data_IF_006765720293
#
_entry.id   IF_006765720293
#
_cell.length_a   1.000
_cell.length_b   1.000
_cell.length_c   1.000
_cell.angle_alpha   90.00
_cell.angle_beta   90.00
_cell.angle_gamma   90.00
#
_symmetry.space_group_name_H-M   'P 1'
#
loop_
_entity.id
_entity.type
_entity.pdbx_description
1 polymer ?
#
# COMPACT_ATOMS: atom_id res chain seq x y z
N UNK A 1 17.53 -18.91 -12.25
CA UNK A 1 16.87 -18.73 -11.74
C UNK A 1 15.54 -18.44 -10.90
N UNK A 2 15.25 -18.31 -9.99
CA UNK A 2 14.08 -18.09 -8.87
C UNK A 2 14.13 -16.63 -8.62
N UNK A 3 15.54 -16.76 -8.65
CA UNK A 3 15.44 -14.79 -8.34
C UNK A 3 15.04 -14.02 -8.59
N UNK A 4 14.83 -14.21 -10.30
CA UNK A 4 13.82 -13.30 -10.91
C UNK A 4 12.34 -13.47 -10.86
N UNK A 5 12.07 -14.16 -10.11
CA UNK A 5 10.78 -13.88 -9.24
C UNK A 5 10.54 -13.14 -8.26
N UNK A 6 11.75 -12.76 -7.53
CA UNK A 6 12.00 -11.91 -6.70
C UNK A 6 11.67 -10.49 -7.24
N UNK A 7 12.22 -10.37 -7.89
CA UNK A 7 12.18 -9.39 -8.87
C UNK A 7 10.84 -8.62 -9.21
N UNK A 8 10.48 -9.61 -10.13
CA UNK A 8 9.10 -9.79 -10.36
C UNK A 8 8.03 -8.85 -9.55
N UNK A 9 8.09 -9.65 -8.50
CA UNK A 9 7.24 -9.22 -7.01
C UNK A 9 7.50 -7.44 -6.81
N UNK A 10 8.67 -7.14 -6.85
CA UNK A 10 9.30 -6.30 -5.82
C UNK A 10 8.64 -5.39 -7.50
N UNK A 11 8.76 -5.22 -8.64
CA UNK A 11 8.51 -4.49 -9.84
C UNK A 11 6.49 -4.37 -9.27
N UNK A 12 6.16 -4.87 -8.74
CA UNK A 12 4.29 -5.05 -8.84
C UNK A 12 4.42 -4.14 -7.24
N UNK A 13 4.84 -4.14 -6.53
CA UNK A 13 4.78 -3.10 -5.14
C UNK A 13 4.81 -1.67 -5.70
N UNK A 14 3.01 -1.47 -5.15
CA UNK A 14 3.04 -0.19 -5.30
C UNK A 14 3.28 0.57 -3.98
N UNK A 15 3.18 0.07 -2.50
CA UNK A 15 3.57 0.60 -1.38
C UNK A 15 4.23 -0.38 -0.59
N UNK A 16 4.71 0.09 0.84
CA UNK A 16 5.24 -0.44 2.04
C UNK A 16 4.41 0.01 3.34
N UNK A 17 4.28 -0.53 4.19
CA UNK A 17 3.34 0.09 5.16
C UNK A 17 4.24 -0.16 6.38
N UNK A 18 3.99 1.60 6.70
CA UNK A 18 5.49 2.13 7.31
C UNK A 18 4.46 2.49 9.04
N UNK A 19 3.58 2.45 9.42
CA UNK A 19 2.17 2.34 10.67
C UNK A 19 1.36 2.35 10.23
N UNK A 20 0.40 1.79 11.35
CA UNK A 20 -1.18 1.94 10.94
C UNK A 20 -1.23 2.22 12.31
N UNK A 21 -2.47 3.70 12.36
CA UNK A 21 -3.34 3.42 13.66
C UNK A 21 -4.48 2.81 13.90
N UNK A 22 -4.44 1.82 14.77
CA UNK A 22 -5.49 1.36 14.91
C UNK A 22 -6.77 1.84 15.50
N UNK A 23 -6.76 3.20 16.18
CA UNK A 23 -8.39 3.97 16.48
C UNK A 23 -8.60 4.82 15.48
N UNK A 24 -8.00 5.39 14.49
CA UNK A 24 -8.78 5.91 13.92
C UNK A 24 -8.30 4.90 12.07
N UNK A 25 -8.42 3.88 12.16
CA UNK A 25 -7.60 3.07 11.08
C UNK A 25 -7.36 3.54 10.23
N UNK A 26 -5.85 4.57 10.60
CA UNK A 26 -5.16 5.00 8.93
C UNK A 26 -3.94 4.44 9.13
N UNK A 27 -3.75 4.24 7.74
CA UNK A 27 -2.89 3.79 7.80
C UNK A 27 -1.58 4.66 7.01
N UNK A 28 -0.68 4.48 7.19
CA UNK A 28 0.68 5.17 6.52
C UNK A 28 1.28 4.43 5.55
N UNK A 29 1.42 5.04 4.87
CA UNK A 29 2.26 4.27 3.67
C UNK A 29 3.16 4.74 2.96
N UNK A 30 4.70 4.02 2.40
CA UNK A 30 5.43 4.69 1.61
C UNK A 30 5.42 4.19 0.42
N UNK A 31 5.27 5.23 -0.72
CA UNK A 31 4.82 5.02 -2.15
C UNK A 31 5.89 4.28 -3.23
N UNK A 32 6.08 3.64 -3.13
CA UNK A 32 7.13 2.75 -4.12
C UNK A 32 6.99 2.78 -5.86
N UNK A 33 5.75 2.21 -6.16
CA UNK A 33 5.45 2.90 -7.77
C UNK A 33 4.17 3.88 -7.58
N UNK A 34 3.47 3.99 -9.15
CA UNK A 34 2.80 4.59 -9.16
C UNK A 34 0.96 3.65 -9.25
N UNK A 35 0.53 4.54 -8.19
CA UNK A 35 -0.77 3.77 -8.42
C UNK A 35 -1.98 4.63 -8.11
N UNK A 36 -3.09 4.54 -8.21
CA UNK A 36 -4.10 5.32 -8.27
C UNK A 36 -5.16 5.00 -6.66
N UNK A 37 -5.57 5.80 -6.30
CA UNK A 37 -6.96 6.22 -4.89
C UNK A 37 -7.77 4.95 -5.86
N UNK A 38 -8.87 4.41 -4.96
CA UNK A 38 -10.10 3.99 -5.03
C UNK A 38 -9.64 3.35 -6.18
N UNK A 39 -9.11 1.65 -5.52
CA UNK A 39 -9.24 0.96 -6.55
C UNK A 39 -8.26 -0.58 -5.30
N UNK A 40 -8.96 -1.59 -5.60
CA UNK A 40 -8.60 -2.85 -4.74
C UNK A 40 -7.18 -2.87 -5.36
N UNK A 41 -6.61 -3.44 -4.17
CA UNK A 41 -5.10 -3.70 -3.78
C UNK A 41 -4.49 -5.06 -3.69
N UNK A 42 -3.81 -5.50 -3.40
CA UNK A 42 -3.52 -6.53 -2.56
C UNK A 42 -2.20 -6.45 -1.33
N UNK A 43 -2.56 -7.05 -0.50
CA UNK A 43 -1.85 -6.58 0.89
C UNK A 43 -1.03 -8.07 1.25
N UNK A 44 -0.13 -8.47 1.55
CA UNK A 44 0.62 -9.58 2.02
C UNK A 44 1.79 -8.74 3.03
N UNK A 45 2.37 -9.83 3.93
CA UNK A 45 2.85 -9.67 4.61
C UNK A 45 3.69 -10.95 5.41
N UNK A 46 4.70 -10.31 6.28
CA UNK A 46 5.24 -11.95 7.31
C UNK A 46 4.32 -12.86 7.79
N UNK A 47 2.97 -12.15 8.22
CA UNK A 47 2.07 -12.71 9.15
C UNK A 47 0.86 -12.52 8.44
N UNK A 48 0.69 -11.97 7.34
CA UNK A 48 -0.52 -11.91 6.86
C UNK A 48 -0.80 -12.19 5.56
N UNK A 49 -1.82 -13.03 4.95
CA UNK A 49 -2.10 -13.52 3.91
C UNK A 49 -2.62 -12.65 2.66
N UNK A 50 -1.94 -13.42 1.56
CA UNK A 50 -2.38 -12.28 0.57
C UNK A 50 -3.89 -12.06 0.99
N UNK A 51 -4.07 -10.95 0.42
CA UNK A 51 -5.69 -10.66 1.28
C UNK A 51 -5.68 -9.08 0.35
N UNK A 52 -6.89 -9.46 -0.53
CA UNK A 52 -7.64 -8.21 -1.73
C UNK A 52 -8.46 -6.92 -0.40
N UNK A 53 -8.08 -6.46 -0.63
CA UNK A 53 -8.75 -4.81 0.21
C UNK A 53 -8.80 -3.87 -1.00
N UNK A 54 -10.43 -2.95 -0.88
CA UNK A 54 -10.55 -2.23 -1.41
C UNK A 54 -9.78 -0.70 -0.81
N UNK A 55 -8.98 0.06 -1.60
CA UNK A 55 -8.60 1.36 -0.87
C UNK A 55 -9.44 2.59 -1.33
N UNK A 56 -9.96 3.44 -0.62
CA UNK A 56 -10.46 4.22 -0.99
C UNK A 56 -9.60 5.73 -1.23
N UNK A 57 -9.95 6.99 -0.43
CA UNK A 57 -9.41 7.70 -0.52
C UNK A 57 -7.78 8.46 -0.41
N UNK A 58 -6.89 8.51 -1.03
CA UNK A 58 -5.63 8.33 -0.14
C UNK A 58 -5.31 9.75 0.02
N UNK A 59 -4.34 9.99 1.00
CA UNK A 59 -4.13 11.73 1.47
C UNK A 59 -2.60 11.91 1.53
N UNK A 60 -2.13 13.00 1.54
CA UNK A 60 -0.97 13.42 1.62
C UNK A 60 -0.73 13.54 3.19
N UNK A 61 0.58 13.61 3.44
CA UNK A 61 0.92 14.75 5.12
C UNK A 61 0.49 15.61 5.60
N UNK A 62 -0.20 16.38 4.15
CA UNK A 62 -1.16 17.79 4.56
C UNK A 62 -2.34 17.39 4.44
N UNK A 63 -2.79 16.26 4.90
CA UNK A 63 -4.56 15.41 4.43
C UNK A 63 -5.27 16.28 3.23
N UNK A 64 -4.43 16.15 2.21
CA UNK A 64 -4.85 16.99 0.75
C UNK A 64 -5.09 15.51 -0.23
N UNK A 65 -6.52 14.99 -0.50
CA UNK A 65 -6.88 14.18 -1.54
C UNK A 65 -5.87 14.12 -2.77
N UNK A 66 -5.22 13.07 -2.94
CA UNK A 66 -4.83 12.89 -4.01
C UNK A 66 -5.39 11.94 -5.03
N UNK A 67 -5.36 12.51 -5.97
CA UNK A 67 -5.31 11.79 -7.61
C UNK A 67 -5.41 10.86 -8.25
N UNK A 68 -3.34 10.77 -7.92
CA UNK A 68 -2.81 9.89 -8.29
C UNK A 68 -1.45 9.82 -7.47
N UNK A 69 -1.06 8.74 -7.24
CA UNK A 69 0.14 8.23 -6.01
C UNK A 69 1.45 7.96 -7.15
N UNK A 70 1.62 8.84 -7.37
CA UNK A 70 2.91 8.59 -8.33
C UNK A 70 4.29 9.16 -8.00
N UNK A 71 4.42 9.66 -6.86
CA UNK A 71 6.11 10.24 -6.09
C UNK A 71 6.83 9.15 -5.11
N UNK A 72 7.79 8.73 -6.20
CA UNK A 72 8.59 7.49 -5.19
C UNK A 72 8.64 8.31 -4.21
N UNK A 73 8.59 7.26 -2.97
CA UNK A 73 9.39 7.61 -1.49
C UNK A 73 8.14 8.78 -0.38
N UNK A 74 7.04 9.41 -1.24
CA UNK A 74 6.22 9.98 -0.59
C UNK A 74 5.57 9.16 0.12
N UNK A 75 5.10 9.90 1.58
CA UNK A 75 4.21 9.46 2.53
C UNK A 75 2.87 9.67 2.37
N UNK A 76 2.23 8.64 2.46
CA UNK A 76 0.45 8.93 2.41
C UNK A 76 0.02 8.52 3.47
N UNK A 77 -1.45 8.95 3.34
CA UNK A 77 -2.66 8.23 4.72
C UNK A 77 -3.60 7.55 3.89
N UNK A 78 -4.30 6.60 4.22
CA UNK A 78 -5.32 6.10 3.56
C UNK A 78 -6.09 5.28 4.88
N UNK A 79 -7.31 5.25 4.55
CA UNK A 79 -8.31 4.31 5.35
C UNK A 79 -8.08 2.56 5.57
N UNK A 80 -7.94 1.83 6.46
CA UNK A 80 -7.55 0.59 5.93
C UNK A 80 -8.19 -0.52 7.24
N UNK A 81 -9.46 -1.25 6.68
CA UNK A 81 -10.31 -1.82 7.55
C UNK A 81 -9.72 -3.53 7.06
N UNK A 82 -8.83 -3.87 6.47
CA UNK A 82 -8.73 -5.19 6.65
C UNK A 82 -7.33 -5.28 7.25
N UNK A 83 -7.05 -7.10 6.93
CA UNK A 83 -5.70 -6.97 8.01
C UNK A 83 -4.49 -5.84 7.17
N UNK A 84 -3.71 -6.17 8.14
CA UNK A 84 -2.46 -4.40 8.03
C UNK A 84 -1.23 -5.05 9.16
N UNK A 85 -0.38 -5.07 8.70
CA UNK A 85 1.29 -4.84 9.95
C UNK A 85 2.06 -4.23 9.13
N UNK A 86 2.61 -3.75 10.19
CA UNK A 86 4.29 -2.81 9.44
C UNK A 86 4.88 -3.50 8.78
N UNK A 87 5.66 -3.33 7.82
CA UNK A 87 6.17 -3.74 6.93
C UNK A 87 5.46 -4.56 5.78
N UNK A 88 4.14 -5.08 5.94
CA UNK A 88 3.52 -5.55 5.02
C UNK A 88 3.78 -5.17 3.27
N UNK A 89 3.43 -5.85 2.39
CA UNK A 89 3.99 -4.98 1.23
C UNK A 89 2.08 -4.82 0.30
N UNK A 90 2.41 -3.64 0.10
CA UNK A 90 1.00 -3.75 -1.38
C UNK A 90 1.08 -3.40 -2.54
N UNK A 91 0.45 -4.65 -3.59
CA UNK A 91 0.19 -4.25 -5.03
C UNK A 91 -0.62 -4.34 -5.84
N UNK A 92 -0.52 -3.79 -6.92
CA UNK A 92 -1.61 -3.80 -7.83
C UNK A 92 -2.31 -5.09 -8.16
N UNK A 93 -3.40 -5.50 -8.20
CA UNK A 93 -3.93 -6.56 -8.64
C UNK A 93 -4.03 -6.37 -10.44
N UNK A 94 -3.72 -7.82 -10.77
CA UNK A 94 -3.72 -8.04 -12.22
C UNK A 94 -4.74 -8.43 -12.92
#
# INVERSE_FOLDING_TARGET
MYQFHKETVIEHYVTIVQDYDKESQMATLQVKNHFMPNQDLEIFGPHILSTIVHVGDVYDTEDNVLEVCNKPMQIVHTKWSGPIEVDAMIRKIR
#
